data_IF_812325773187
#
_entry.id   IF_812325773187
#
_cell.length_a   1.000
_cell.length_b   1.000
_cell.length_c   1.000
_cell.angle_alpha   90.00
_cell.angle_beta   90.00
_cell.angle_gamma   90.00
#
_symmetry.space_group_name_H-M   'P 1'
#
loop_
_entity.id
_entity.type
_entity.pdbx_description
1 polymer ?
#
# COMPACT_ATOMS: atom_id res chain seq x y z
N UNK A 1 -6.81 -36.12 0.38
CA UNK A 1 -7.81 -35.64 -1.31
C UNK A 1 -8.62 -35.53 -0.26
N UNK A 2 -9.75 -34.33 -0.08
CA UNK A 2 -11.01 -33.87 -0.07
C UNK A 2 -11.48 -32.21 -0.51
N UNK A 3 -12.33 -32.49 -1.15
CA UNK A 3 -12.73 -31.35 -2.07
C UNK A 3 -13.15 -30.36 -1.20
N UNK A 4 -12.27 -28.86 -1.17
CA UNK A 4 -13.05 -27.67 -1.20
C UNK A 4 -13.33 -27.19 -2.10
N UNK A 5 -14.20 -27.36 -2.91
CA UNK A 5 -14.52 -26.88 -3.90
C UNK A 5 -15.50 -25.81 -3.44
N UNK A 6 -15.44 -24.62 -3.97
CA UNK A 6 -16.27 -23.36 -4.18
C UNK A 6 -17.21 -22.95 -3.50
N UNK A 7 -17.92 -22.70 -2.24
CA UNK A 7 -19.07 -21.75 -2.23
C UNK A 7 -18.50 -20.22 -2.41
N UNK A 8 -18.44 -19.32 -3.05
CA UNK A 8 -18.81 -18.25 -3.68
C UNK A 8 -20.41 -18.15 -4.01
N UNK A 9 -20.85 -17.95 -2.34
CA UNK A 9 -21.87 -17.60 -2.55
C UNK A 9 -22.18 -15.97 -3.14
N UNK A 10 -22.81 -16.22 -4.54
CA UNK A 10 -23.95 -14.82 -4.75
C UNK A 10 -24.43 -13.95 -3.31
N UNK A 11 -23.96 -13.56 -2.34
CA UNK A 11 -23.94 -12.61 -1.85
C UNK A 11 -24.97 -11.34 -2.38
N UNK A 12 -25.70 -11.32 -3.12
CA UNK A 12 -26.36 -10.62 -3.66
C UNK A 12 -26.31 -9.17 -2.41
N UNK A 13 -25.41 -8.41 -2.23
CA UNK A 13 -25.41 -7.45 -1.54
C UNK A 13 -26.70 -6.56 -2.70
N UNK A 14 -28.11 -5.80 -2.25
CA UNK A 14 -28.72 -4.91 -2.52
C UNK A 14 -28.31 -3.70 -1.81
N UNK A 15 -26.95 -3.27 -2.71
CA UNK A 15 -26.05 -1.82 -2.26
C UNK A 15 -27.78 -1.38 -2.72
N UNK A 16 -27.95 0.16 -1.77
CA UNK A 16 -28.79 0.99 -2.47
C UNK A 16 -27.79 1.71 -3.70
N UNK A 17 -28.60 1.77 -4.65
CA UNK A 17 -28.21 2.42 -5.99
C UNK A 17 -27.02 3.78 -5.32
N UNK A 18 -26.03 3.82 -4.94
CA UNK A 18 -25.35 4.57 -4.33
C UNK A 18 -24.09 4.29 -5.82
N UNK A 19 -24.05 5.45 -6.91
CA UNK A 19 -23.27 5.44 -7.92
C UNK A 19 -21.95 5.29 -7.13
N UNK A 20 -21.44 3.92 -8.04
CA UNK A 20 -20.59 3.43 -7.54
C UNK A 20 -19.24 3.35 -8.93
N UNK A 21 -17.81 3.96 -8.78
CA UNK A 21 -16.82 3.94 -9.68
C UNK A 21 -15.84 2.87 -8.83
N UNK A 22 -15.44 2.01 -9.78
CA UNK A 22 -14.81 0.73 -9.52
C UNK A 22 -13.88 0.87 -10.77
N UNK A 23 -12.47 1.08 -9.86
CA UNK A 23 -10.95 1.28 -10.90
C UNK A 23 -9.97 -0.01 -10.44
N UNK A 24 -10.00 -0.40 -11.81
CA UNK A 24 -8.55 -1.49 -11.64
C UNK A 24 -7.28 -0.72 -12.14
N UNK A 25 -6.16 -0.60 -11.42
CA UNK A 25 -4.48 0.16 -11.69
C UNK A 25 -3.51 -0.72 -12.00
N UNK A 26 -2.59 -0.40 -12.40
CA UNK A 26 -1.53 -0.55 -12.10
C UNK A 26 -0.65 0.42 -12.20
N UNK A 27 0.52 0.29 -11.31
CA UNK A 27 1.43 1.20 -11.36
C UNK A 27 3.05 0.67 -10.72
N UNK A 28 3.84 1.66 -10.47
CA UNK A 28 4.98 1.27 -10.39
C UNK A 28 5.57 2.68 -9.33
N UNK A 29 5.92 1.51 -8.10
CA UNK A 29 5.92 1.78 -6.66
C UNK A 29 7.52 2.21 -6.50
N UNK A 30 8.20 3.13 -6.21
CA UNK A 30 9.39 3.29 -5.57
C UNK A 30 9.40 3.36 -4.10
N UNK A 31 9.79 3.06 -3.72
CA UNK A 31 10.26 2.62 -2.11
C UNK A 31 11.80 3.79 -1.39
N UNK A 32 11.51 4.09 -0.66
CA UNK A 32 12.35 5.00 0.25
C UNK A 32 13.50 3.80 1.21
N UNK A 33 14.65 4.10 1.90
CA UNK A 33 15.67 3.22 2.28
C UNK A 33 15.50 3.31 3.74
N UNK A 34 15.40 2.28 4.36
CA UNK A 34 15.31 2.18 5.87
C UNK A 34 16.86 1.97 6.19
N UNK A 35 16.80 2.96 7.15
CA UNK A 35 18.30 3.28 7.98
C UNK A 35 18.34 2.09 9.35
N UNK A 36 19.76 1.29 9.26
CA UNK A 36 19.88 0.91 10.40
C UNK A 36 20.40 1.17 11.65
N UNK A 37 19.68 1.21 12.62
CA UNK A 37 20.52 1.91 13.99
C UNK A 37 21.19 0.95 14.53
N UNK A 38 22.34 2.07 15.08
CA UNK A 38 23.63 1.29 15.95
C UNK A 38 23.09 0.77 17.28
N UNK A 39 23.57 -0.09 17.04
CA UNK A 39 24.00 -1.87 18.40
C UNK A 39 23.68 -0.42 20.19
N UNK A 40 24.67 0.70 19.78
CA UNK A 40 24.51 0.93 21.28
C UNK A 40 22.89 1.91 21.37
N UNK A 41 22.31 2.15 20.47
CA UNK A 41 20.94 2.65 20.59
C UNK A 41 19.86 1.90 21.16
N UNK A 42 20.16 0.62 20.91
CA UNK A 42 19.15 -0.61 21.32
C UNK A 42 19.28 -0.86 22.64
N UNK A 43 18.01 -1.19 23.34
CA UNK A 43 17.70 -1.36 24.45
C UNK A 43 18.59 -3.08 25.07
N UNK A 44 19.40 -3.14 25.80
CA UNK A 44 20.19 -4.14 26.13
C UNK A 44 19.76 -5.57 25.79
N UNK A 45 18.84 -5.83 25.87
CA UNK A 45 17.98 -7.43 25.13
C UNK A 45 18.50 -7.67 24.15
N UNK A 46 18.68 -6.43 23.01
CA UNK A 46 18.64 -7.14 21.81
C UNK A 46 20.06 -7.12 21.13
N UNK A 47 20.83 -8.71 20.56
CA UNK A 47 21.89 -8.35 20.12
C UNK A 47 21.53 -8.22 18.52
N UNK A 48 22.30 -7.40 17.94
CA UNK A 48 22.28 -7.53 16.31
C UNK A 48 22.68 -9.13 16.12
N UNK A 49 22.04 -9.56 15.26
CA UNK A 49 23.13 -10.59 14.54
C UNK A 49 23.61 -10.55 13.00
N UNK A 50 23.10 -9.22 12.65
CA UNK A 50 23.62 -9.19 10.85
C UNK A 50 23.66 -7.92 10.43
N UNK A 51 24.43 -7.24 9.55
CA UNK A 51 24.62 -5.94 9.15
C UNK A 51 25.67 -5.22 10.35
N UNK A 52 26.27 -4.83 9.23
CA UNK A 52 27.25 -3.34 10.16
C UNK A 52 26.13 -2.26 10.25
N UNK A 53 26.59 -1.46 11.46
CA UNK A 53 26.00 -0.14 11.59
C UNK A 53 25.80 1.14 10.86
N UNK A 54 24.92 1.51 9.91
CA UNK A 54 25.28 2.56 9.43
C UNK A 54 24.83 1.37 7.79
N UNK A 55 24.83 0.30 7.68
CA UNK A 55 23.91 0.14 6.58
C UNK A 55 22.61 0.04 5.99
N UNK A 56 22.49 0.53 4.60
CA UNK A 56 21.05 0.60 4.36
C UNK A 56 20.34 -0.42 3.50
N UNK A 57 19.06 -0.64 4.06
CA UNK A 57 17.93 -1.94 3.80
C UNK A 57 17.32 -1.26 2.92
N UNK A 58 17.59 -1.13 1.45
CA UNK A 58 16.35 -1.02 0.72
C UNK A 58 15.57 -2.41 0.01
N UNK A 59 14.15 -1.53 -0.20
CA UNK A 59 13.32 -2.43 -0.93
C UNK A 59 12.94 -2.09 -1.77
N UNK A 60 13.10 -3.14 -2.86
CA UNK A 60 13.37 -2.85 -4.86
C UNK A 60 11.99 -2.16 -5.16
N UNK A 61 12.40 -1.36 -6.10
CA UNK A 61 11.06 -0.60 -6.64
C UNK A 61 10.48 -1.56 -7.75
N UNK A 62 9.11 -2.06 -7.57
CA UNK A 62 8.31 -3.33 -8.10
C UNK A 62 7.17 -2.58 -8.64
N UNK A 63 6.30 -3.55 -9.78
CA UNK A 63 5.31 -2.74 -10.27
C UNK A 63 3.89 -3.27 -9.05
N UNK A 64 2.82 -2.38 -9.02
CA UNK A 64 1.61 -2.59 -7.98
C UNK A 64 0.67 -3.21 -8.94
N UNK A 65 -0.20 -3.83 -8.32
CA UNK A 65 -1.94 -3.78 -9.06
C UNK A 65 -2.86 -3.45 -7.71
N UNK A 66 -3.69 -2.58 -8.40
CA UNK A 66 -4.67 -2.11 -7.30
C UNK A 66 -5.92 -2.26 -7.49
N UNK A 67 -6.82 -1.77 -6.97
CA UNK A 67 -8.05 -1.70 -7.07
C UNK A 67 -8.76 -0.81 -5.94
N UNK A 68 -9.58 0.32 -6.80
CA UNK A 68 -10.39 1.04 -5.79
C UNK A 68 -11.91 0.91 -6.26
N UNK A 69 -12.89 1.28 -5.10
CA UNK A 69 -14.19 1.52 -5.16
C UNK A 69 -14.84 2.30 -4.47
N UNK A 70 -15.58 3.38 -5.44
CA UNK A 70 -15.50 4.96 -4.61
C UNK A 70 -16.78 5.05 -4.97
N UNK A 71 -17.55 5.46 -3.80
CA UNK A 71 -18.86 6.08 -3.68
C UNK A 71 -18.95 7.30 -3.55
N UNK A 72 -19.78 7.68 -4.78
CA UNK A 72 -20.68 9.28 -4.71
C UNK A 72 -21.71 9.52 -3.27
N UNK A 73 -21.46 10.88 -3.20
CA UNK A 73 -22.46 11.48 -2.32
C UNK A 73 -23.81 12.03 -3.51
N UNK A 74 -24.33 12.05 -3.32
CA UNK A 74 -25.96 12.27 -4.09
C UNK A 74 -25.85 13.85 -3.79
N UNK A 75 -25.67 14.16 -2.69
CA UNK A 75 -25.69 15.92 -2.56
C UNK A 75 -24.23 16.52 -2.76
N UNK A 76 -23.31 15.82 -3.01
CA UNK A 76 -21.76 16.07 -3.33
C UNK A 76 -21.15 15.36 -4.24
N UNK A 77 -21.30 15.54 -5.77
CA UNK A 77 -21.18 14.93 -6.82
C UNK A 77 -19.73 14.93 -7.23
N UNK A 78 -18.85 15.84 -6.55
CA UNK A 78 -17.50 16.10 -6.41
C UNK A 78 -16.54 15.68 -5.12
N UNK A 79 -17.61 14.74 -4.27
CA UNK A 79 -16.73 14.42 -3.16
C UNK A 79 -17.02 12.67 -3.43
N UNK A 80 -15.85 12.03 -2.83
CA UNK A 80 -16.05 10.55 -3.30
C UNK A 80 -15.36 10.16 -1.73
N UNK A 81 -16.01 9.19 -1.02
CA UNK A 81 -15.20 8.02 -0.15
C UNK A 81 -15.11 6.87 -1.18
N UNK A 82 -14.02 6.16 -0.65
CA UNK A 82 -13.85 4.85 -1.15
C UNK A 82 -13.56 3.85 0.11
N UNK A 83 -12.53 2.42 -1.34
CA UNK A 83 -11.64 1.89 -0.45
C UNK A 83 -10.28 1.42 -1.80
N UNK A 84 -9.32 1.56 -1.15
CA UNK A 84 -8.12 1.22 -2.31
C UNK A 84 -7.08 0.38 -1.13
N UNK A 85 -7.14 -0.95 -2.08
CA UNK A 85 -6.73 -2.06 -1.99
C UNK A 85 -5.14 -2.31 -3.13
N UNK A 86 -4.14 -1.83 -2.93
CA UNK A 86 -2.52 -2.35 -3.56
C UNK A 86 -1.73 -3.54 -2.78
N UNK A 87 -0.99 -4.25 -3.94
CA UNK A 87 -0.86 -5.18 -4.02
C UNK A 87 0.99 -5.15 -4.30
N UNK A 88 1.74 -5.41 -4.14
CA UNK A 88 3.67 -5.40 -4.74
C UNK A 88 4.23 -6.36 -3.72
N UNK A 89 4.83 -7.15 -5.05
CA UNK A 89 5.93 -8.19 -4.46
C UNK A 89 6.87 -7.61 -5.06
N UNK A 90 7.95 -7.59 -3.87
CA UNK A 90 9.49 -6.72 -3.95
C UNK A 90 10.25 -7.20 -3.09
N UNK A 91 11.94 -7.05 -3.31
CA UNK A 91 12.88 -8.04 -2.85
C UNK A 91 13.20 -7.14 -1.75
N UNK A 92 14.27 -7.43 -1.03
CA UNK A 92 14.91 -6.83 0.43
C UNK A 92 16.35 -6.91 -0.69
N UNK A 93 16.85 -5.67 -0.82
CA UNK A 93 18.15 -5.70 -1.62
C UNK A 93 18.78 -5.83 -0.35
N UNK A 94 19.74 -6.59 0.17
CA UNK A 94 20.14 -6.58 1.09
C UNK A 94 22.33 -6.48 0.87
N UNK A 95 23.00 -5.34 0.97
CA UNK A 95 24.52 -5.18 1.32
C UNK A 95 24.85 -5.73 2.83
N UNK A 96 23.35 -6.19 3.28
CA UNK A 96 23.59 -6.65 4.77
C UNK A 96 23.76 -8.15 5.37
N UNK A 97 24.15 -8.94 3.84
CA UNK A 97 24.20 -10.65 3.93
C UNK A 97 22.70 -11.25 4.70
N UNK A 98 21.87 -10.66 4.57
CA UNK A 98 20.38 -11.58 4.53
C UNK A 98 20.37 -11.94 2.96
N UNK A 99 19.90 -12.77 3.05
CA UNK A 99 19.31 -13.66 1.61
C UNK A 99 18.32 -12.98 0.52
N UNK A 100 18.22 -12.78 0.04
CA UNK A 100 17.29 -12.26 -1.16
C UNK A 100 15.84 -13.14 -0.82
N UNK A 101 15.35 -12.16 -0.19
CA UNK A 101 13.82 -13.01 0.50
C UNK A 101 12.94 -11.97 -0.29
N UNK A 102 12.13 -12.34 -1.10
CA UNK A 102 10.68 -11.76 -1.39
C UNK A 102 10.05 -11.64 0.23
N UNK A 103 9.35 -10.20 -0.25
CA UNK A 103 8.17 -9.78 0.31
C UNK A 103 6.84 -9.16 -0.67
N UNK A 104 5.89 -9.73 0.43
CA UNK A 104 4.49 -9.08 -0.30
C UNK A 104 3.88 -8.26 0.80
N UNK A 105 4.25 -6.91 -0.06
CA UNK A 105 3.08 -5.52 0.47
C UNK A 105 1.81 -5.79 0.25
N UNK A 106 1.09 -5.19 1.24
CA UNK A 106 -0.36 -4.89 0.75
C UNK A 106 -1.30 -4.10 1.66
N UNK A 107 -1.68 -2.85 1.27
CA UNK A 107 -2.23 -1.82 1.64
C UNK A 107 -3.79 -2.05 1.43
N UNK A 108 -4.45 -1.67 2.68
CA UNK A 108 -5.73 -1.35 2.41
C UNK A 108 -5.94 0.14 2.81
N UNK A 109 -6.71 1.20 2.34
CA UNK A 109 -6.61 2.01 2.59
C UNK A 109 -8.43 2.62 2.47
N UNK A 110 -8.94 3.15 3.29
CA UNK A 110 -9.78 3.67 3.57
C UNK A 110 -9.57 5.56 2.76
N UNK A 111 -10.33 5.75 2.25
CA UNK A 111 -10.19 6.86 0.87
C UNK A 111 -11.50 8.09 0.67
N UNK A 112 -10.60 9.31 0.96
CA UNK A 112 -11.45 10.47 0.90
C UNK A 112 -11.46 11.53 -0.31
N UNK A 113 -11.60 11.53 -1.85
CA UNK A 113 -11.55 12.10 -2.86
C UNK A 113 -12.54 13.61 -2.95
N UNK A 114 -11.52 14.49 -3.41
CA UNK A 114 -12.28 16.22 -3.97
C UNK A 114 -12.02 16.12 -5.52
N UNK A 115 -13.06 16.09 -6.64
CA UNK A 115 -12.81 16.04 -7.69
C UNK A 115 -12.83 17.68 -8.05
N UNK A 116 -12.42 18.23 -9.28
CA UNK A 116 -12.73 19.38 -10.08
C UNK A 116 -12.87 18.93 -11.63
N UNK A 117 -14.10 18.99 -11.90
CA UNK A 117 -14.50 18.20 -13.53
C UNK A 117 -14.62 19.73 -14.27
N UNK A 118 -13.53 19.53 -15.11
CA UNK A 118 -13.51 20.49 -16.37
C UNK A 118 -13.34 19.76 -18.03
N UNK A 119 -14.37 19.81 -18.46
CA UNK A 119 -14.74 19.16 -20.06
C UNK A 119 -15.23 17.63 -19.55
N UNK A 120 -14.04 17.04 -20.41
CA UNK A 120 -13.34 15.64 -20.58
C UNK A 120 -12.28 14.86 -18.77
N UNK A 121 -11.91 15.91 -18.48
CA UNK A 121 -10.86 15.65 -17.26
C UNK A 121 -11.38 15.85 -16.07
N UNK A 122 -11.42 15.08 -15.64
CA UNK A 122 -11.43 15.30 -13.78
C UNK A 122 -10.57 15.21 -13.00
N UNK A 123 -9.88 16.31 -12.76
CA UNK A 123 -8.46 16.51 -11.57
C UNK A 123 -9.13 16.53 -10.46
N UNK A 124 -8.14 15.20 -9.41
CA UNK A 124 -8.81 15.21 -7.86
C UNK A 124 -7.70 15.22 -7.41
N UNK A 125 -8.32 15.56 -6.15
CA UNK A 125 -7.04 15.21 -4.84
C UNK A 125 -7.42 13.95 -4.08
N UNK A 126 -6.34 13.54 -3.35
CA UNK A 126 -7.42 12.24 -2.59
C UNK A 126 -6.23 12.13 -1.16
N UNK A 127 -7.11 11.91 -0.15
CA UNK A 127 -6.27 11.50 1.51
C UNK A 127 -6.84 9.97 1.83
N UNK A 128 -6.67 9.48 2.19
CA UNK A 128 -6.63 8.27 2.96
C UNK A 128 -5.97 7.64 4.66
N UNK A 129 -6.20 7.07 5.11
CA UNK A 129 -6.14 5.99 6.13
C UNK A 129 -5.83 4.50 6.51
N UNK A 130 -4.80 3.87 6.71
CA UNK A 130 -5.50 2.06 6.60
C UNK A 130 -4.25 1.31 7.35
N UNK A 131 -4.02 0.36 7.14
CA UNK A 131 -3.12 -0.16 7.39
C UNK A 131 -2.02 -0.89 5.49
N UNK A 132 -1.02 -1.14 6.42
CA UNK A 132 0.17 -1.94 5.54
C UNK A 132 0.29 -3.52 6.34
N UNK A 133 0.03 -4.14 5.13
CA UNK A 133 0.24 -6.04 5.67
C UNK A 133 1.85 -6.27 4.86
N UNK A 134 2.58 -6.27 5.64
CA UNK A 134 4.19 -7.09 4.91
C UNK A 134 4.48 -8.23 5.79
N UNK A 135 4.06 -9.56 4.24
CA UNK A 135 4.42 -10.66 4.45
C UNK A 135 5.69 -11.27 3.97
N UNK A 136 7.00 -11.53 4.69
CA UNK A 136 7.69 -12.03 4.05
C UNK A 136 8.00 -13.50 3.81
N UNK A 137 8.38 -13.84 2.64
CA UNK A 137 7.99 -15.24 2.34
C UNK A 137 9.30 -16.51 3.35
N UNK A 138 10.21 -15.79 3.66
CA UNK A 138 10.89 -16.70 4.60
C UNK A 138 10.03 -16.84 6.00
N UNK A 139 10.30 -17.92 6.19
CA UNK A 139 9.66 -18.52 7.42
C UNK A 139 10.13 -18.54 8.81
N UNK A 140 11.48 -17.52 8.62
CA UNK A 140 11.87 -17.04 9.97
C UNK A 140 11.46 -15.77 10.22
N UNK A 141 10.47 -15.18 9.37
CA UNK A 141 10.10 -13.75 9.34
C UNK A 141 8.69 -13.93 9.84
N UNK A 142 7.87 -13.10 10.79
CA UNK A 142 7.26 -13.12 10.86
C UNK A 142 6.08 -11.80 9.76
N UNK A 143 4.76 -12.00 10.16
CA UNK A 143 4.11 -11.45 8.70
C UNK A 143 4.06 -9.74 9.93
N UNK A 144 4.04 -8.33 9.40
CA UNK A 144 3.59 -7.50 10.06
C UNK A 144 2.08 -6.54 9.75
N UNK A 145 1.81 -5.87 10.72
CA UNK A 145 0.42 -5.25 10.12
C UNK A 145 0.78 -3.75 10.78
N UNK A 146 0.82 -2.58 10.51
CA UNK A 146 1.39 -1.42 10.75
C UNK A 146 0.34 -0.35 9.72
N UNK A 147 0.02 0.65 10.77
CA UNK A 147 -0.75 1.81 10.24
C UNK A 147 -0.55 2.13 9.10
N UNK A 148 -1.08 2.98 8.30
CA UNK A 148 -0.72 3.49 6.93
C UNK A 148 -1.28 4.43 6.67
N UNK A 149 -0.94 5.40 5.81
CA UNK A 149 -1.88 6.83 5.40
C UNK A 149 -1.20 7.20 3.99
N UNK A 150 -2.25 7.95 3.34
CA UNK A 150 -1.85 8.00 1.43
C UNK A 150 -2.44 9.77 1.77
N UNK A 151 -1.65 10.36 0.78
CA UNK A 151 -2.27 11.24 0.22
C UNK A 151 -1.52 11.47 -1.34
N UNK A 152 -2.00 11.68 -2.53
CA UNK A 152 -2.17 11.61 -3.66
C UNK A 152 -3.29 12.79 -4.62
N UNK A 153 -2.81 12.87 -5.78
CA UNK A 153 -2.98 13.44 -7.23
C UNK A 153 -3.11 13.19 -7.83
N UNK A 154 -4.41 12.98 -9.40
CA UNK A 154 -4.56 12.43 -10.20
C UNK A 154 -5.85 12.84 -10.83
N UNK A 155 -5.92 12.67 -12.38
CA UNK A 155 -7.10 13.09 -13.06
C UNK A 155 -7.15 11.73 -13.52
N UNK A 156 -8.72 11.56 -13.95
CA UNK A 156 -9.84 10.57 -14.75
C UNK A 156 -9.97 11.90 -16.13
N UNK A 157 -9.43 10.76 -17.40
CA UNK A 157 -10.05 11.39 -18.90
C UNK A 157 -11.29 10.52 -18.95
N UNK A 158 -12.55 10.98 -19.33
CA UNK A 158 -13.74 10.73 -19.53
C UNK A 158 -13.87 10.09 -21.44
N UNK A 159 -13.95 8.66 -21.72
CA UNK A 159 -14.08 8.31 -22.90
C UNK A 159 -15.10 8.09 -23.06
N UNK A 160 -16.19 7.64 -22.22
CA UNK A 160 -17.84 7.63 -22.54
C UNK A 160 -18.00 7.69 -20.90
N UNK A 161 -19.30 7.87 -20.85
CA UNK A 161 -20.13 8.43 -19.08
C UNK A 161 -19.69 7.23 -18.39
N UNK A 162 -19.54 6.12 -18.66
CA UNK A 162 -19.39 5.02 -18.00
C UNK A 162 -17.94 4.42 -17.48
N UNK A 163 -16.99 4.84 -18.80
CA UNK A 163 -15.72 4.45 -18.85
C UNK A 163 -14.72 5.53 -18.93
N UNK A 164 -13.44 5.73 -17.88
CA UNK A 164 -12.84 6.39 -17.80
C UNK A 164 -11.30 6.06 -17.72
N UNK A 165 -10.65 6.80 -17.83
CA UNK A 165 -9.07 6.67 -17.78
C UNK A 165 -8.57 7.21 -16.66
N UNK A 166 -8.09 6.41 -15.74
CA UNK A 166 -7.50 7.16 -14.72
C UNK A 166 -5.86 6.95 -14.17
N UNK A 167 -5.42 8.61 -13.80
CA UNK A 167 -3.68 8.29 -13.76
C UNK A 167 -3.98 9.49 -12.23
N UNK A 168 -3.03 8.66 -11.73
CA UNK A 168 -2.89 9.37 -10.03
C UNK A 168 -1.06 8.92 -9.81
N UNK A 169 -0.55 9.63 -8.96
CA UNK A 169 0.51 9.66 -8.03
C UNK A 169 0.18 9.72 -6.73
N UNK A 170 0.86 8.75 -5.47
CA UNK A 170 0.34 8.83 -4.15
C UNK A 170 1.64 8.81 -3.43
N UNK A 171 1.93 9.49 -2.20
CA UNK A 171 2.61 9.17 -1.49
C UNK A 171 1.59 8.11 -0.35
N UNK A 172 2.55 7.47 0.13
CA UNK A 172 2.05 6.65 1.28
C UNK A 172 3.25 6.60 1.95
N UNK A 173 2.73 6.67 3.48
CA UNK A 173 3.45 6.59 4.91
C UNK A 173 3.07 5.69 5.45
N UNK A 174 4.01 4.27 6.01
CA UNK A 174 3.32 3.11 6.81
C UNK A 174 4.49 3.66 7.76
N UNK A 175 3.80 3.93 9.37
CA UNK A 175 4.25 4.46 10.31
C UNK A 175 4.66 2.46 11.00
N UNK A 176 5.90 3.05 11.61
CA UNK A 176 6.64 2.01 12.44
C UNK A 176 6.40 2.37 14.00
N UNK A 177 6.43 1.49 14.97
CA UNK A 177 6.63 1.76 16.54
C UNK A 177 8.16 1.31 16.41
N UNK A 178 8.60 2.76 17.14
CA UNK A 178 10.00 3.87 17.66
C UNK A 178 10.60 2.98 18.59
N UNK A 179 10.43 1.64 18.86
CA UNK A 179 10.70 0.70 19.75
C UNK A 179 10.84 -1.01 19.42
N UNK A 180 11.51 -0.15 17.74
CA UNK A 180 12.04 -0.87 17.30
C UNK A 180 12.59 -2.28 16.85
N UNK A 181 11.54 -3.54 16.83
CA UNK A 181 12.21 -4.60 16.12
C UNK A 181 10.92 -4.83 15.06
N UNK A 182 11.08 -4.84 13.71
CA UNK A 182 10.59 -5.63 12.70
C UNK A 182 11.11 -6.91 12.28
N UNK A 183 9.94 -7.38 11.61
CA UNK A 183 10.11 -8.84 10.76
C UNK A 183 10.81 -10.07 11.89
N UNK A 184 10.89 -9.91 13.29
CA UNK A 184 11.59 -10.84 13.64
C UNK A 184 10.69 -11.94 14.85
N UNK A 185 10.88 -12.99 14.50
CA UNK A 185 10.46 -14.33 15.70
C UNK A 185 11.28 -14.76 16.15
N UNK A 186 12.07 -14.79 16.88
CA UNK A 186 12.99 -15.76 18.03
C UNK A 186 14.53 -15.17 18.31
N UNK A 187 14.93 -13.50 18.27
CA UNK A 187 15.90 -12.98 18.91
C UNK A 187 16.79 -12.38 17.59
N UNK A 188 16.49 -12.14 16.55
CA UNK A 188 16.57 -10.85 15.45
C UNK A 188 16.03 -9.72 15.51
N UNK A 189 16.67 -8.82 15.49
CA UNK A 189 16.48 -7.37 15.54
C UNK A 189 16.60 -6.77 14.00
N UNK A 190 16.11 -6.42 13.36
CA UNK A 190 16.38 -5.04 12.15
C UNK A 190 15.76 -3.96 13.12
N UNK A 191 16.75 -3.02 13.94
CA UNK A 191 16.43 -1.89 14.21
C UNK A 191 16.16 -0.88 12.86
N UNK A 192 14.77 -0.14 13.44
CA UNK A 192 14.62 0.88 12.18
C UNK A 192 14.78 1.96 13.26
N UNK A 193 15.56 2.62 12.55
CA UNK A 193 15.44 4.41 12.93
C UNK A 193 14.50 5.43 12.42
N UNK A 194 13.55 4.82 11.34
CA UNK A 194 12.84 6.03 10.73
C UNK A 194 11.29 5.47 11.10
N UNK A 195 10.88 6.49 11.95
CA UNK A 195 9.29 6.05 12.60
C UNK A 195 8.07 6.31 11.29
N UNK A 196 8.53 6.37 10.10
CA UNK A 196 7.79 5.74 8.96
C UNK A 196 8.31 5.44 7.32
N UNK A 197 8.39 4.42 7.08
CA UNK A 197 8.71 3.84 5.86
C UNK A 197 7.83 5.01 4.75
N UNK A 198 8.13 5.40 3.63
CA UNK A 198 7.90 6.51 2.86
C UNK A 198 7.87 5.39 1.22
N UNK A 199 6.73 5.77 0.66
CA UNK A 199 6.60 5.36 -0.87
C UNK A 199 5.89 5.97 -1.69
N UNK A 200 6.25 6.02 -3.00
CA UNK A 200 5.85 7.11 -4.07
C UNK A 200 5.07 6.23 -5.21
N UNK A 201 3.61 6.04 -5.51
CA UNK A 201 3.49 5.40 -6.03
C UNK A 201 2.55 6.20 -7.49
N UNK A 202 3.22 5.47 -8.54
CA UNK A 202 2.41 6.08 -10.06
C UNK A 202 1.73 5.10 -10.71
N UNK A 203 0.35 5.70 -10.96
CA UNK A 203 -0.73 4.48 -11.28
C UNK A 203 -1.44 4.58 -12.35
N UNK A 204 -1.84 4.24 -13.32
CA UNK A 204 -2.36 4.11 -14.61
C UNK A 204 -3.19 2.80 -14.60
N UNK A 205 -4.54 3.21 -15.23
CA UNK A 205 -6.03 2.21 -15.40
C UNK A 205 -7.12 2.63 -15.31
N UNK A 206 -8.12 1.53 -15.75
CA UNK A 206 -9.28 1.97 -16.08
C UNK A 206 -10.41 2.04 -15.32
N UNK A 207 -11.36 3.25 -15.27
CA UNK A 207 -12.28 3.36 -14.28
C UNK A 207 -14.21 3.33 -14.59
N UNK A 208 -14.52 2.16 -14.18
CA UNK A 208 -15.56 1.87 -14.62
C UNK A 208 -17.05 2.32 -13.49
N UNK A 209 -18.02 3.53 -14.30
CA UNK A 209 -18.76 4.04 -13.43
C UNK A 209 -20.25 3.72 -13.83
N UNK A 210 -20.72 3.57 -12.51
CA UNK A 210 -22.12 2.98 -12.44
C UNK A 210 -22.97 3.34 -12.51
#
# INVERSE_FOLDING_TARGET
MSRFLLSIACLGFCLPAFATDVTLLTGYQYNSNFEIVSADELPPVVTPTTGEPGDDVELDDSAAFSLAVDFVFEQQQTKRIGFYLSHQQTEFDSNAGLTDSDIDVTHLHFTAMSYYPQDRMEPFVLAGIGAGFFSPKDSTLEDETKFSAQVGAGTNYRFTDNLLLRLDVRWLATFFDSNGAAFCSGGCVIGVSSQAYSQVQANMGLMFRF
#
